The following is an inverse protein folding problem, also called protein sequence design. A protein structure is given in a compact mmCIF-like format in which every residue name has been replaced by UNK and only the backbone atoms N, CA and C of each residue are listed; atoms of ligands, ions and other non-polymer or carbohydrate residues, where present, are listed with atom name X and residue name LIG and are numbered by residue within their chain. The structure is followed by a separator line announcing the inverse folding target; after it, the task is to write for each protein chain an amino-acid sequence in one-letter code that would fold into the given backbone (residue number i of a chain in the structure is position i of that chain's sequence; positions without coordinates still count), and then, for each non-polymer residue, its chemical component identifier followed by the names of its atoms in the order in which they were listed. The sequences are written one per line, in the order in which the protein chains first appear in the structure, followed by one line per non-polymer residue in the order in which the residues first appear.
data_IF_394511901450
#
_entry.id   IF_394511901450
#
_cell.length_a   1.000
_cell.length_b   1.000
_cell.length_c   1.000
_cell.angle_alpha   90.00
_cell.angle_beta   90.00
_cell.angle_gamma   90.00
#
_symmetry.space_group_name_H-M   'P 1'
#
loop_
_entity.id
_entity.type
_entity.pdbx_description
1 polymer ?
#
# COMPACT_ATOMS: atom_id res chain seq x y z
N UNK A 1 8.10 -2.86 10.36
CA UNK A 1 7.28 -3.41 8.98
C UNK A 1 7.86 -3.02 7.51
N UNK A 2 7.54 -4.21 6.85
CA UNK A 2 7.59 -3.75 5.49
C UNK A 2 7.19 -2.89 4.55
N UNK A 3 7.54 -2.30 3.14
CA UNK A 3 6.72 -2.03 3.18
C UNK A 3 6.48 -2.48 1.27
N UNK A 4 5.04 -2.54 0.39
CA UNK A 4 5.05 -3.39 -0.18
C UNK A 4 5.88 -2.39 -1.71
N UNK A 5 6.86 -2.83 -1.99
CA UNK A 5 7.71 -1.94 -2.63
C UNK A 5 7.37 -2.45 -4.42
N UNK A 6 7.39 -1.53 -5.17
CA UNK A 6 7.38 -2.14 -6.71
C UNK A 6 9.12 -2.43 -6.64
N UNK A 7 8.75 -3.88 -8.06
CA UNK A 7 10.16 -4.76 -8.31
C UNK A 7 11.17 -3.91 -8.28
N UNK A 8 11.05 -2.45 -9.46
CA UNK A 8 12.26 -2.23 -9.92
C UNK A 8 12.58 -0.68 -9.61
N UNK A 9 13.79 -0.71 -9.78
CA UNK A 9 14.81 1.34 -9.65
C UNK A 9 14.43 1.81 -10.72
N UNK A 10 13.82 1.63 -11.58
CA UNK A 10 13.25 2.62 -12.64
C UNK A 10 12.20 1.70 -13.51
N UNK A 11 11.49 2.53 -14.31
CA UNK A 11 10.54 1.95 -15.26
C UNK A 11 9.89 2.60 -16.46
N UNK A 12 9.61 1.67 -17.48
CA UNK A 12 8.40 2.06 -18.38
C UNK A 12 7.67 2.08 -18.33
N UNK A 13 6.15 2.45 -18.02
CA UNK A 13 5.16 1.60 -18.37
C UNK A 13 4.76 1.87 -19.90
N UNK A 14 4.70 0.43 -20.17
CA UNK A 14 4.35 -0.13 -22.22
C UNK A 14 2.45 0.03 -22.01
N UNK A 15 1.91 -0.50 -20.34
CA UNK A 15 0.65 -0.47 -20.96
C UNK A 15 0.22 -0.56 -19.35
N UNK A 16 -1.04 0.31 -19.04
CA UNK A 16 -1.47 0.62 -17.46
C UNK A 16 -2.34 -0.52 -17.20
N UNK A 17 -2.85 -0.83 -15.86
CA UNK A 17 -3.70 -1.72 -15.34
C UNK A 17 -4.90 -1.53 -15.98
N UNK A 18 -5.77 -2.41 -16.56
CA UNK A 18 -7.54 -2.52 -16.78
C UNK A 18 -7.37 -2.20 -18.11
N UNK A 19 -6.04 -1.67 -18.78
CA UNK A 19 -6.09 -1.60 -20.41
C UNK A 19 -6.22 -2.85 -21.25
N UNK A 20 -7.64 -2.66 -22.35
CA UNK A 20 -8.16 -3.53 -23.02
C UNK A 20 -7.56 -3.75 -24.32
N UNK A 21 -6.32 -4.10 -24.35
CA UNK A 21 -5.38 -4.37 -25.36
C UNK A 21 -5.52 -5.86 -25.81
N UNK A 22 -5.19 -6.23 -27.04
CA UNK A 22 -4.90 -7.81 -27.50
C UNK A 22 -4.04 -8.79 -26.53
N UNK A 23 -3.15 -8.35 -25.60
CA UNK A 23 -2.15 -8.83 -24.75
C UNK A 23 -2.73 -8.87 -22.91
N UNK A 24 -3.56 -8.23 -23.14
CA UNK A 24 -4.39 -7.76 -21.91
C UNK A 24 -5.74 -7.78 -21.73
N UNK A 25 -6.40 -8.74 -22.58
CA UNK A 25 -7.82 -8.99 -23.23
C UNK A 25 -7.90 -10.08 -22.09
N UNK A 26 -8.97 -9.34 -20.52
CA UNK A 26 -9.20 -10.00 -19.40
C UNK A 26 -8.52 -10.12 -18.68
N UNK A 27 -7.12 -9.74 -18.60
CA UNK A 27 -6.16 -9.56 -17.00
C UNK A 27 -6.01 -8.10 -16.93
N UNK A 28 -5.35 -8.21 -15.24
CA UNK A 28 -5.35 -6.95 -14.84
C UNK A 28 -4.04 -6.86 -14.14
N UNK A 29 -3.05 -6.83 -15.44
CA UNK A 29 -1.70 -6.41 -15.07
C UNK A 29 -1.05 -4.82 -15.80
N UNK A 30 -0.04 -4.91 -15.41
CA UNK A 30 0.43 -3.30 -15.83
C UNK A 30 1.85 -4.43 -16.68
N UNK A 31 2.40 -3.47 -17.92
CA UNK A 31 3.73 -3.79 -18.68
C UNK A 31 4.52 -3.02 -18.09
N UNK A 32 5.84 -3.52 -18.06
CA UNK A 32 6.83 -2.37 -17.52
C UNK A 32 8.47 -2.37 -18.09
N UNK A 33 8.68 -1.82 -19.44
CA UNK A 33 10.11 -2.27 -19.69
C UNK A 33 11.15 -1.89 -18.93
N UNK A 34 12.33 -1.89 -19.22
CA UNK A 34 13.50 -1.38 -18.91
C UNK A 34 14.08 -0.23 -19.63
N UNK A 35 13.31 0.21 -20.62
CA UNK A 35 13.78 1.01 -22.12
C UNK A 35 14.43 2.22 -21.43
N UNK A 36 15.81 2.47 -21.32
CA UNK A 36 16.95 3.26 -21.31
C UNK A 36 16.97 3.37 -19.25
N UNK A 37 16.65 2.09 -18.98
CA UNK A 37 16.43 1.86 -17.73
C UNK A 37 17.29 0.76 -16.86
N UNK A 38 16.90 0.41 -15.82
CA UNK A 38 17.83 -0.64 -14.71
C UNK A 38 16.54 -1.95 -15.51
N UNK A 39 17.57 -3.07 -15.56
CA UNK A 39 16.42 -4.40 -15.87
C UNK A 39 16.23 -5.03 -15.08
N UNK A 40 17.33 -5.35 -13.75
CA UNK A 40 17.30 -5.89 -12.23
C UNK A 40 15.80 -6.00 -12.00
N UNK A 41 14.97 -7.17 -11.90
CA UNK A 41 14.13 -7.04 -10.85
C UNK A 41 14.03 -7.35 -9.24
N UNK A 42 13.75 -7.08 -8.68
CA UNK A 42 14.00 -7.65 -7.21
C UNK A 42 12.88 -7.60 -6.40
N UNK A 43 12.79 -8.42 -5.22
CA UNK A 43 11.88 -8.98 -3.98
C UNK A 43 10.92 -8.16 -3.90
N UNK A 44 9.20 -7.49 -3.88
CA UNK A 44 8.99 -6.47 -3.35
C UNK A 44 8.77 -6.60 -2.19
N UNK A 45 8.56 -7.49 -0.93
CA UNK A 45 8.34 -8.22 0.26
C UNK A 45 9.64 -9.34 0.67
N UNK A 46 9.96 -9.64 2.12
CA UNK A 46 10.33 -10.88 2.44
C UNK A 46 9.54 -11.98 2.35
N UNK A 47 9.69 -12.79 1.78
CA UNK A 47 8.20 -14.14 1.07
C UNK A 47 9.06 -15.51 0.92
N UNK A 48 8.21 -15.74 0.12
CA UNK A 48 8.58 -17.66 -0.39
C UNK A 48 8.02 -17.68 -1.98
N UNK A 49 8.42 -18.22 -2.82
CA UNK A 49 7.97 -18.77 -4.20
C UNK A 49 6.48 -19.86 -3.81
N UNK A 50 5.52 -19.01 -4.20
CA UNK A 50 4.51 -20.33 -4.13
C UNK A 50 3.83 -20.62 -4.95
N UNK A 51 4.15 -20.14 -6.66
CA UNK A 51 3.68 -20.94 -7.75
C UNK A 51 4.93 -20.63 -8.51
N UNK A 52 5.17 -21.72 -9.70
CA UNK A 52 6.21 -21.57 -11.02
C UNK A 52 4.99 -22.42 -11.93
N UNK A 53 5.02 -21.90 -13.46
CA UNK A 53 4.65 -21.94 -14.21
C UNK A 53 5.39 -21.43 -15.66
N UNK A 54 5.70 -22.67 -16.21
CA UNK A 54 6.47 -22.34 -17.65
C UNK A 54 5.43 -23.09 -18.49
N UNK A 55 5.11 -22.21 -19.98
CA UNK A 55 4.30 -22.36 -20.86
C UNK A 55 5.25 -23.24 -21.99
N UNK A 56 4.35 -23.68 -22.85
CA UNK A 56 4.69 -24.11 -24.02
C UNK A 56 5.61 -24.03 -24.55
N UNK A 57 6.05 -22.41 -25.16
CA UNK A 57 6.40 -21.37 -25.89
C UNK A 57 7.94 -20.65 -24.82
N UNK A 58 8.11 -21.53 -23.75
CA UNK A 58 9.29 -20.83 -22.60
C UNK A 58 8.61 -19.56 -21.98
N UNK A 59 7.59 -19.21 -21.94
CA UNK A 59 6.80 -17.81 -21.08
C UNK A 59 6.97 -18.50 -19.67
N UNK A 60 8.13 -17.72 -18.71
CA UNK A 60 7.95 -18.21 -17.38
C UNK A 60 7.51 -17.15 -16.67
N UNK A 61 6.64 -18.10 -15.35
CA UNK A 61 5.95 -16.90 -14.87
C UNK A 61 6.05 -17.65 -13.49
N UNK A 62 6.29 -16.72 -12.75
CA UNK A 62 6.49 -17.12 -11.11
C UNK A 62 5.47 -16.18 -10.29
N UNK A 63 5.12 -16.81 -9.30
CA UNK A 63 4.08 -16.00 -7.95
C UNK A 63 4.86 -15.73 -7.10
N UNK A 64 4.83 -14.60 -5.94
CA UNK A 64 5.34 -14.41 -4.48
C UNK A 64 4.52 -14.03 -3.79
N UNK A 65 4.70 -14.94 -2.75
CA UNK A 65 3.83 -14.59 -1.52
C UNK A 65 4.45 -14.15 -0.15
N UNK A 66 3.81 -13.02 0.98
CA UNK A 66 4.36 -12.58 1.59
C UNK A 66 4.32 -13.54 2.99
N UNK A 67 5.57 -13.29 3.50
CA UNK A 67 5.36 -14.54 4.72
C UNK A 67 4.71 -13.38 5.85
N UNK A 68 4.67 -12.16 5.75
CA UNK A 68 3.95 -10.98 6.62
C UNK A 68 3.11 -10.02 6.10
N UNK A 69 2.36 -9.50 6.71
CA UNK A 69 1.97 -8.07 6.65
C UNK A 69 2.87 -7.01 5.95
N UNK A 70 2.17 -6.36 5.13
CA UNK A 70 3.65 -5.47 4.17
C UNK A 70 2.69 -4.06 4.33
N UNK A 71 2.52 -3.19 4.32
CA UNK A 71 2.58 -1.90 4.62
C UNK A 71 2.25 -0.97 3.16
N UNK A 72 0.72 -1.12 2.93
CA UNK A 72 0.24 -0.37 1.45
C UNK A 72 0.94 0.97 0.91
N UNK A 73 0.55 1.35 -0.21
CA UNK A 73 0.94 2.75 -0.48
C UNK A 73 -0.57 3.11 0.17
N UNK A 74 -1.68 2.51 0.58
CA UNK A 74 -2.98 3.58 1.00
C UNK A 74 -2.68 3.58 2.49
N UNK A 75 -1.65 3.03 3.24
CA UNK A 75 -1.42 3.06 4.37
C UNK A 75 -2.10 1.84 5.63
N UNK A 76 -2.73 1.04 4.95
CA UNK A 76 -2.89 -0.50 5.32
C UNK A 76 -1.88 -1.53 5.19
N UNK A 77 -1.97 -2.17 6.28
CA UNK A 77 -1.42 -3.61 6.04
C UNK A 77 -2.17 -4.86 5.84
N UNK A 78 -1.28 -5.46 4.62
CA UNK A 78 -1.95 -6.32 4.17
C UNK A 78 -0.91 -7.64 3.60
N UNK A 79 -1.32 -8.86 3.44
CA UNK A 79 -0.48 -9.97 2.91
C UNK A 79 -0.81 -9.49 1.31
N UNK A 80 0.18 -9.88 0.80
CA UNK A 80 0.23 -9.56 -0.41
C UNK A 80 0.83 -10.54 -1.24
N UNK A 81 0.50 -10.91 -3.12
CA UNK A 81 0.80 -11.93 -3.93
C UNK A 81 1.48 -11.08 -5.14
N UNK A 82 2.55 -11.54 -5.33
CA UNK A 82 2.77 -10.59 -6.72
C UNK A 82 2.93 -12.13 -7.68
N UNK A 83 2.68 -11.59 -9.18
CA UNK A 83 2.85 -12.34 -10.50
C UNK A 83 3.47 -11.38 -11.43
N UNK A 84 4.73 -12.61 -11.34
CA UNK A 84 5.87 -11.24 -12.33
C UNK A 84 6.40 -12.80 -13.79
N UNK A 85 6.02 -12.13 -14.88
CA UNK A 85 6.15 -13.11 -16.35
C UNK A 85 7.17 -12.38 -16.88
N UNK A 86 8.20 -13.28 -17.88
CA UNK A 86 9.05 -13.03 -18.65
C UNK A 86 10.13 -12.29 -18.42
N UNK A 87 10.85 -13.27 -16.95
CA UNK A 87 11.91 -12.98 -17.00
C UNK A 87 13.11 -13.42 -18.12
N UNK A 88 14.62 -12.39 -18.12
CA UNK A 88 15.64 -12.64 -19.40
C UNK A 88 15.45 -14.42 -19.66
N UNK A 89 15.83 -15.06 -18.95
CA UNK A 89 15.81 -16.60 -18.94
C UNK A 89 15.16 -17.37 -17.97
N UNK A 90 14.81 -19.13 -18.17
CA UNK A 90 13.96 -19.90 -17.42
C UNK A 90 14.84 -19.67 -15.70
N UNK A 91 14.21 -19.58 -14.63
CA UNK A 91 14.90 -19.15 -13.44
C UNK A 91 14.82 -20.69 -12.71
N UNK A 92 16.19 -21.55 -12.19
CA UNK A 92 15.45 -22.74 -11.23
C UNK A 92 15.66 -22.25 -9.66
N UNK A 93 13.79 -21.37 -9.38
CA UNK A 93 13.19 -21.43 -8.29
C UNK A 93 12.61 -22.72 -8.29
N UNK A 94 12.35 -22.95 -6.71
CA UNK A 94 11.62 -23.98 -6.12
C UNK A 94 10.28 -23.35 -5.67
N UNK A 95 9.58 -23.99 -5.55
CA UNK A 95 8.81 -23.60 -4.66
C UNK A 95 8.93 -23.57 -3.46
N UNK A 96 8.50 -22.47 -2.13
CA UNK A 96 8.72 -22.71 -1.22
C UNK A 96 10.03 -22.06 -0.57
N UNK A 97 10.39 -21.98 -1.99
CA UNK A 97 11.91 -21.23 -1.57
C UNK A 97 11.74 -19.57 -1.27
N UNK A 98 12.35 -19.40 0.15
CA UNK A 98 12.65 -17.96 0.37
C UNK A 98 13.04 -16.93 0.09
N UNK A 99 13.28 -15.72 0.29
CA UNK A 99 13.82 -14.81 -0.37
C UNK A 99 13.42 -13.15 0.95
N UNK A 100 14.33 -12.42 0.80
CA UNK A 100 14.15 -10.87 1.62
C UNK A 100 13.99 -9.94 0.71
N UNK A 101 12.95 -8.87 1.17
CA UNK A 101 12.48 -7.77 0.71
C UNK A 101 14.07 -7.42 0.00
N UNK A 102 14.11 -6.59 -1.42
CA UNK A 102 15.73 -6.17 -1.89
C UNK A 102 16.15 -7.40 -2.76
N UNK A 103 15.99 -8.18 -2.48
CA UNK A 103 16.87 -9.80 -3.05
C UNK A 103 16.77 -9.56 -4.57
N UNK A 104 18.16 -9.68 -4.87
CA UNK A 104 17.47 -9.70 -6.95
C UNK A 104 16.87 -11.22 -7.02
N UNK A 105 16.08 -10.88 -8.01
CA UNK A 105 15.69 -12.17 -8.42
C UNK A 105 15.83 -12.59 -9.83
N UNK A 106 15.68 -11.62 -10.67
CA UNK A 106 16.14 -11.70 -12.57
C UNK A 106 15.74 -10.17 -12.92
N UNK A 107 16.52 -10.25 -14.18
CA UNK A 107 16.45 -9.23 -15.44
C UNK A 107 15.14 -9.72 -16.12
N UNK A 108 14.08 -8.57 -16.36
CA UNK A 108 12.86 -8.66 -17.26
C UNK A 108 13.60 -9.07 -18.61
N UNK A 109 12.54 -9.36 -19.18
CA UNK A 109 13.32 -9.84 -20.68
C UNK A 109 12.12 -10.47 -21.32
N UNK A 110 12.69 -11.92 -22.22
CA UNK A 110 11.74 -12.18 -24.12
C UNK A 110 11.44 -13.68 -23.45
N UNK A 111 11.34 -14.52 -22.29
CA UNK A 111 10.76 -15.53 -22.27
C UNK A 111 9.19 -15.68 -22.56
N UNK A 112 9.10 -16.52 -23.66
CA UNK A 112 7.71 -16.42 -24.22
C UNK A 112 7.80 -15.83 -25.85
N UNK A 113 8.80 -15.43 -26.38
CA UNK A 113 8.78 -14.79 -27.47
C UNK A 113 8.57 -13.06 -27.60
N UNK A 114 8.43 -12.78 -26.82
CA UNK A 114 7.98 -11.20 -26.60
C UNK A 114 9.28 -10.55 -26.64
N UNK A 115 8.71 -8.69 -26.69
CA UNK A 115 9.92 -7.89 -26.50
C UNK A 115 9.75 -7.90 -24.82
N UNK A 116 11.32 -7.82 -24.37
CA UNK A 116 11.79 -7.68 -23.12
C UNK A 116 10.97 -6.44 -22.37
N UNK A 117 10.22 -7.14 -21.08
CA UNK A 117 9.51 -6.68 -20.47
C UNK A 117 9.03 -7.81 -19.48
N UNK A 118 8.82 -6.81 -18.10
CA UNK A 118 7.79 -7.72 -17.12
C UNK A 118 6.75 -7.36 -17.03
N UNK A 119 5.73 -8.33 -16.96
CA UNK A 119 4.21 -8.28 -16.94
C UNK A 119 4.18 -8.59 -15.22
N UNK A 120 3.66 -7.72 -14.31
CA UNK A 120 3.06 -7.27 -13.62
C UNK A 120 1.22 -7.79 -12.89
N UNK A 121 1.74 -8.58 -12.38
CA UNK A 121 0.03 -8.48 -11.68
C UNK A 121 0.19 -8.72 -9.88
N UNK A 122 -0.74 -8.10 -9.08
CA UNK A 122 -0.59 -8.16 -7.71
C UNK A 122 -2.20 -8.52 -7.18
N UNK A 123 -2.08 -8.92 -6.12
CA UNK A 123 -3.32 -9.18 -5.33
C UNK A 123 -2.96 -8.85 -4.12
N UNK A 124 -3.68 -8.55 -2.68
CA UNK A 124 -3.72 -8.11 -1.42
C UNK A 124 -4.58 -8.60 -0.61
N UNK A 125 -4.69 -9.30 0.40
CA UNK A 125 -5.11 -9.82 1.45
C UNK A 125 -5.14 -9.17 3.37
N UNK A 126 -6.31 -9.31 3.53
CA UNK A 126 -6.76 -9.11 5.23
C UNK A 126 -5.46 -10.17 5.66
N UNK A 127 -6.18 -11.18 5.41
CA UNK A 127 -5.75 -12.66 6.13
C UNK A 127 -5.24 -13.71 5.07
N UNK A 128 -4.28 -13.97 5.78
CA UNK A 128 -3.47 -15.44 5.30
C UNK A 128 -4.06 -16.21 4.33
N UNK A 129 -5.71 -16.73 5.22
CA UNK A 129 -6.29 -17.92 4.58
C UNK A 129 -7.26 -17.51 3.63
N UNK A 130 -7.09 -15.96 3.23
CA UNK A 130 -7.55 -15.25 2.19
C UNK A 130 -6.98 -15.84 0.60
N UNK A 131 -5.12 -16.44 0.82
CA UNK A 131 -4.01 -16.35 -0.30
C UNK A 131 -4.81 -17.80 -0.86
N UNK A 132 -5.13 -18.49 -0.61
CA UNK A 132 -5.24 -20.05 -0.84
C UNK A 132 -6.10 -19.86 -1.96
N UNK A 133 -5.60 -20.71 -3.38
CA UNK A 133 -5.96 -21.04 -4.52
C UNK A 133 -6.50 -19.13 -5.32
N UNK A 134 -5.66 -18.25 -5.00
CA UNK A 134 -5.87 -16.78 -5.77
C UNK A 134 -5.24 -16.42 -7.16
N UNK A 135 -5.24 -17.89 -8.11
CA UNK A 135 -4.81 -17.98 -9.50
C UNK A 135 -5.73 -18.55 -10.08
N UNK A 136 -6.17 -18.48 -11.32
CA UNK A 136 -6.88 -18.88 -12.25
C UNK A 136 -6.50 -18.89 -13.81
N UNK A 137 -6.84 -19.90 -14.95
CA UNK A 137 -6.81 -20.20 -15.96
C UNK A 137 -7.76 -18.99 -16.66
N UNK A 138 -7.01 -18.00 -17.31
CA UNK A 138 -7.34 -17.21 -18.28
C UNK A 138 -7.08 -17.16 -19.62
N UNK A 139 -7.96 -17.96 -20.72
CA UNK A 139 -7.60 -17.99 -22.40
C UNK A 139 -6.25 -18.73 -21.85
N UNK A 140 -5.97 -20.04 -21.41
CA UNK A 140 -4.49 -20.31 -21.45
C UNK A 140 -3.63 -19.82 -20.86
N UNK A 141 -3.81 -18.83 -19.92
CA UNK A 141 -2.71 -18.38 -19.38
C UNK A 141 -3.00 -18.45 -17.79
N UNK A 142 -2.10 -18.43 -16.90
CA UNK A 142 -2.63 -17.97 -15.63
C UNK A 142 -2.11 -16.44 -15.17
N UNK A 143 -3.17 -15.90 -14.35
CA UNK A 143 -3.75 -14.67 -13.46
C UNK A 143 -4.01 -15.08 -12.04
N UNK A 144 -4.15 -14.13 -11.46
CA UNK A 144 -4.19 -13.11 -10.09
C UNK A 144 -6.15 -13.46 -10.46
N UNK A 145 -6.54 -14.32 -9.46
CA UNK A 145 -8.34 -13.91 -9.42
C UNK A 145 -8.43 -12.95 -8.75
N UNK A 146 -8.02 -11.87 -7.86
CA UNK A 146 -8.73 -10.83 -7.11
C UNK A 146 -7.22 -9.88 -7.37
N UNK A 147 -6.78 -9.53 -8.73
CA UNK A 147 -5.81 -8.57 -9.13
C UNK A 147 -6.21 -7.49 -9.23
N UNK A 148 -5.07 -6.32 -8.42
CA UNK A 148 -5.67 -5.17 -8.26
C UNK A 148 -4.54 -3.96 -8.80
N UNK A 149 -4.60 -3.04 -8.69
CA UNK A 149 -4.31 -1.76 -9.90
C UNK A 149 -2.84 -1.54 -8.30
N UNK A 150 -1.62 -2.07 -9.22
CA UNK A 150 -0.73 -1.75 -8.23
C UNK A 150 -0.19 -0.66 -8.11
N UNK A 151 -0.41 0.98 -8.98
CA UNK A 151 -0.29 1.35 -8.36
C UNK A 151 -0.96 2.27 -6.95
N UNK A 152 -1.64 1.73 -6.62
CA UNK A 152 -2.47 1.85 -5.54
C UNK A 152 -2.51 1.27 -4.01
N UNK A 153 -1.44 0.09 -4.52
CA UNK A 153 -1.04 -0.86 -2.80
C UNK A 153 0.70 -0.63 -3.35
N UNK A 154 1.50 -0.65 -4.34
CA UNK A 154 2.77 -0.74 -4.19
C UNK A 154 3.56 0.66 -4.02
N UNK A 155 4.72 0.64 -3.52
CA UNK A 155 5.25 1.71 -3.42
C UNK A 155 6.05 1.87 -4.09
N UNK A 156 6.88 3.00 -4.93
CA UNK A 156 8.29 3.28 -5.57
C UNK A 156 9.49 4.06 -4.33
N UNK A 157 10.63 3.08 -4.55
CA UNK A 157 11.45 4.15 -3.82
C UNK A 157 11.60 5.62 -4.35
N UNK A 158 12.29 6.32 -3.31
CA UNK A 158 12.42 7.48 -3.15
C UNK A 158 13.51 8.27 -4.64
N UNK A 159 14.73 7.05 -4.78
CA UNK A 159 15.30 7.31 -5.99
C UNK A 159 15.23 6.90 -7.14
N UNK A 160 14.09 6.14 -7.33
CA UNK A 160 13.02 5.03 -8.56
C UNK A 160 12.96 6.43 -9.28
N UNK A 161 13.70 5.94 -11.05
CA UNK A 161 13.88 6.50 -12.04
C UNK A 161 12.68 6.20 -13.05
N UNK A 162 11.96 7.70 -13.53
CA UNK A 162 10.63 7.64 -13.85
C UNK A 162 11.04 7.78 -15.34
N UNK A 163 10.53 7.14 -16.25
CA UNK A 163 11.22 7.03 -18.00
C UNK A 163 10.14 7.73 -18.84
N UNK A 164 9.09 7.26 -18.29
CA UNK A 164 7.76 7.96 -18.82
C UNK A 164 6.55 8.21 -17.65
N UNK A 165 6.04 8.77 -18.17
CA UNK A 165 4.51 9.20 -17.36
C UNK A 165 2.96 8.55 -18.11
N UNK A 166 3.34 7.44 -18.07
CA UNK A 166 2.19 6.51 -18.73
C UNK A 166 0.57 7.05 -18.36
N UNK A 167 0.71 7.12 -17.18
CA UNK A 167 -1.06 7.23 -16.27
C UNK A 167 -1.13 8.98 -16.63
N UNK A 168 -0.35 9.64 -16.47
CA UNK A 168 -0.15 11.39 -17.02
C UNK A 168 -0.50 11.80 -18.75
N UNK A 169 0.38 11.37 -19.47
CA UNK A 169 -0.22 10.69 -20.66
C UNK A 169 -1.68 10.52 -21.10
N UNK A 170 -2.33 9.27 -20.12
CA UNK A 170 -3.57 9.13 -20.43
C UNK A 170 -4.77 9.92 -19.92
N UNK A 171 -4.82 11.00 -19.12
CA UNK A 171 -5.08 11.53 -17.68
C UNK A 171 -5.35 10.87 -16.88
N UNK A 172 -4.89 10.03 -16.43
CA UNK A 172 -5.20 9.36 -15.23
C UNK A 172 -4.43 9.79 -14.30
N UNK A 173 -4.58 9.94 -13.10
CA UNK A 173 -3.80 10.13 -11.51
C UNK A 173 -3.42 8.84 -11.08
N UNK A 174 -3.06 7.98 -11.72
CA UNK A 174 -2.42 6.75 -11.36
C UNK A 174 -0.57 7.06 -11.39
N UNK A 175 -0.22 8.08 -9.74
CA UNK A 175 0.69 7.73 -9.40
C UNK A 175 1.36 6.89 -8.64
N UNK A 176 2.55 5.80 -8.30
CA UNK A 176 3.06 5.50 -7.68
C UNK A 176 3.38 6.69 -5.96
N UNK A 177 2.98 6.04 -4.67
CA UNK A 177 3.67 6.81 -3.74
C UNK A 177 5.07 6.65 -3.71
N UNK A 178 5.79 7.46 -2.79
CA UNK A 178 7.38 7.42 -2.94
C UNK A 178 7.37 6.51 -1.16
N UNK A 179 8.11 5.35 -1.23
CA UNK A 179 8.51 4.94 0.34
C UNK A 179 8.33 5.92 1.23
N UNK A 180 9.05 6.98 1.04
CA UNK A 180 9.09 8.19 2.11
C UNK A 180 7.32 9.15 2.70
N UNK A 181 6.42 9.02 1.62
CA UNK A 181 5.52 9.59 1.96
C UNK A 181 4.39 8.58 2.68
N UNK A 182 4.84 7.53 2.72
CA UNK A 182 4.47 6.38 3.21
C UNK A 182 4.70 5.94 4.55
N UNK A 183 6.05 6.48 5.26
CA UNK A 183 6.84 6.34 6.11
C UNK A 183 6.67 7.60 6.74
N UNK A 184 6.27 8.76 6.19
CA UNK A 184 5.37 10.14 6.92
C UNK A 184 4.39 9.47 7.72
N UNK A 185 3.60 8.36 7.35
CA UNK A 185 2.38 8.01 7.95
C UNK A 185 2.50 7.42 8.56
N UNK A 186 3.28 6.76 8.91
CA UNK A 186 3.79 6.06 10.26
C UNK A 186 4.19 6.33 11.55
N UNK A 187 4.09 7.93 11.54
CA UNK A 187 4.48 8.83 12.15
C UNK A 187 3.21 8.56 13.45
N UNK A 188 2.07 7.88 12.97
CA UNK A 188 1.41 8.11 13.96
C UNK A 188 0.74 6.81 14.24
N UNK A 189 1.00 6.28 15.41
CA UNK A 189 0.66 4.65 16.06
C UNK A 189 0.11 4.86 17.68
N UNK A 190 -0.44 4.03 17.79
CA UNK A 190 -0.98 4.04 18.98
C UNK A 190 0.08 4.53 20.57
N UNK A 191 -0.80 5.12 21.09
CA UNK A 191 0.53 5.70 22.28
C UNK A 191 -0.16 7.19 22.67
N UNK A 192 1.11 7.56 23.29
CA UNK A 192 0.46 9.24 24.29
C UNK A 192 1.06 9.90 23.14
N UNK A 193 0.28 11.18 22.99
CA UNK A 193 0.30 12.41 21.91
C UNK A 193 -0.21 13.66 22.98
N UNK A 194 0.65 14.74 22.78
CA UNK A 194 -0.52 16.01 23.23
C UNK A 194 -0.55 17.06 22.11
N UNK A 195 -1.56 17.60 22.53
CA UNK A 195 -2.51 18.88 21.85
C UNK A 195 -1.36 19.51 21.50
N UNK A 196 -1.10 20.16 20.24
CA UNK A 196 -0.45 21.66 20.12
C UNK A 196 -1.51 22.54 19.78
N UNK A 197 -2.53 22.55 19.80
CA UNK A 197 -4.14 23.38 19.71
C UNK A 197 -5.18 22.97 20.79
N UNK A 198 -5.92 23.50 21.04
CA UNK A 198 -7.63 23.34 21.49
C UNK A 198 -8.13 22.56 20.30
N UNK A 199 -8.51 21.19 21.04
CA UNK A 199 -8.96 20.38 19.60
C UNK A 199 -10.19 19.78 19.77
N UNK A 200 -11.52 19.73 19.25
CA UNK A 200 -12.50 18.56 19.38
C UNK A 200 -12.57 17.52 19.75
N UNK A 201 -13.54 17.36 20.30
CA UNK A 201 -13.89 15.79 20.36
C UNK A 201 -14.57 15.00 19.44
N UNK A 202 -14.69 14.40 18.89
CA UNK A 202 -15.86 13.99 17.84
C UNK A 202 -16.31 12.63 18.42
N UNK A 203 -17.42 11.74 17.75
CA UNK A 203 -17.79 10.97 17.52
C UNK A 203 -17.15 9.69 16.70
N UNK A 204 -16.75 10.46 15.65
CA UNK A 204 -16.41 9.65 14.51
C UNK A 204 -15.03 10.08 14.28
N UNK A 205 -14.10 9.34 13.04
CA UNK A 205 -12.83 9.79 12.40
C UNK A 205 -13.22 10.81 11.03
N UNK A 206 -13.64 12.22 11.05
CA UNK A 206 -14.14 12.98 9.67
C UNK A 206 -14.30 13.98 10.75
N UNK A 207 -13.76 15.53 9.99
CA UNK A 207 -14.94 16.79 10.50
C UNK A 207 -16.61 16.39 10.22
N UNK A 208 -16.84 15.16 9.51
CA UNK A 208 -18.37 15.25 9.42
C UNK A 208 -19.04 14.25 10.48
N UNK A 209 -18.20 13.80 11.33
CA UNK A 209 -19.09 13.21 12.36
C UNK A 209 -19.15 14.78 13.39
N UNK A 210 -20.28 14.27 14.10
CA UNK A 210 -20.69 15.24 15.32
C UNK A 210 -19.20 15.60 16.53
N UNK A 211 -19.12 16.48 16.76
CA UNK A 211 -18.74 17.01 18.06
C UNK A 211 -19.49 16.50 19.15
N UNK A 212 -18.85 15.86 20.27
CA UNK A 212 -19.44 15.29 21.44
C UNK A 212 -19.40 16.54 22.41
N UNK A 213 -20.58 16.37 23.38
CA UNK A 213 -20.58 17.36 24.19
C UNK A 213 -19.63 17.07 25.51
N UNK A 214 -19.67 17.90 26.22
CA UNK A 214 -18.50 17.05 27.38
C UNK A 214 -18.65 16.31 28.68
N UNK A 215 -20.64 16.54 28.34
CA UNK A 215 -21.11 14.89 29.43
C UNK A 215 -20.54 13.90 28.82
N UNK A 216 -20.54 13.63 27.63
CA UNK A 216 -20.06 12.24 27.07
C UNK A 216 -18.64 12.05 26.76
N UNK A 217 -17.88 12.68 27.75
CA UNK A 217 -16.62 12.45 28.17
C UNK A 217 -16.43 11.37 29.27
N UNK A 218 -14.85 10.93 29.04
CA UNK A 218 -14.44 10.21 30.46
C UNK A 218 -14.40 11.30 31.47
N UNK A 219 -14.22 10.69 32.84
CA UNK A 219 -13.66 11.94 33.85
C UNK A 219 -12.89 12.59 33.52
N UNK A 220 -11.62 12.17 33.11
CA UNK A 220 -10.32 12.59 32.54
C UNK A 220 -10.19 13.63 31.27
N UNK A 221 -11.39 13.69 30.46
CA UNK A 221 -12.12 13.87 29.22
C UNK A 221 -12.23 15.49 29.85
N UNK A 222 -13.11 15.13 31.04
CA UNK A 222 -13.98 16.38 31.24
C UNK A 222 -12.32 17.49 31.98
N UNK A 223 -12.25 17.16 32.66
CA UNK A 223 -11.14 17.63 33.11
C UNK A 223 -10.15 18.22 32.40
N UNK A 224 -9.74 17.66 31.21
CA UNK A 224 -9.08 17.89 30.08
C UNK A 224 -9.76 19.39 29.52
N UNK A 225 -11.14 19.24 29.20
CA UNK A 225 -11.93 19.96 28.49
C UNK A 225 -11.82 21.34 28.48
N UNK A 226 -12.05 22.65 27.83
CA UNK A 226 -12.04 23.90 28.24
C UNK A 226 -12.88 24.33 28.46
N UNK A 227 -14.00 24.16 28.11
CA UNK A 227 -15.55 24.29 28.71
C UNK A 227 -16.03 22.99 30.07
N UNK A 228 -16.03 23.82 30.80
CA UNK A 228 -16.84 22.68 32.31
C UNK A 228 -18.30 22.59 32.22
N UNK A 229 -19.09 23.13 31.37
CA UNK A 229 -20.75 22.99 31.03
C UNK A 229 -21.01 21.88 30.32
N UNK A 230 -21.94 20.94 31.16
CA UNK A 230 -21.59 19.77 30.65
C UNK A 230 -22.79 19.92 29.19
N UNK A 231 -22.96 20.37 28.79
CA UNK A 231 -24.06 20.52 27.64
C UNK A 231 -23.22 21.40 26.31
N UNK A 232 -21.61 21.93 26.66
CA UNK A 232 -20.70 22.75 26.30
C UNK A 232 -20.21 21.42 24.59
N UNK A 233 -20.08 22.11 24.21
CA UNK A 233 -18.77 21.14 23.23
C UNK A 233 -17.67 20.93 24.03
N UNK A 234 -17.41 19.43 23.53
CA UNK A 234 -16.33 18.57 24.21
C UNK A 234 -14.57 19.50 23.18
N UNK A 235 -14.53 20.30 23.32
CA UNK A 235 -13.00 20.87 23.40
C UNK A 235 -12.25 21.09 24.49
N UNK A 236 -10.98 19.61 24.33
CA UNK A 236 -9.78 19.75 24.71
C UNK A 236 -8.74 21.10 24.58
N UNK A 237 -8.37 21.55 25.90
CA UNK A 237 -6.99 22.70 26.07
C UNK A 237 -6.11 22.11 24.77
N UNK A 238 -5.09 23.43 24.90
CA UNK A 238 -3.76 23.01 24.13
C UNK A 238 -2.79 22.49 25.19
N UNK A 239 -2.06 21.54 25.46
CA UNK A 239 -1.75 20.82 25.78
C UNK A 239 -1.49 19.66 26.80
N UNK A 240 -3.33 19.42 26.31
CA UNK A 240 -3.52 18.26 26.56
C UNK A 240 -2.86 16.44 26.38
N UNK A 241 -2.43 15.66 27.19
CA UNK A 241 -2.49 14.73 26.94
C UNK A 241 -3.40 13.15 26.91
N UNK A 242 -3.61 12.86 26.03
CA UNK A 242 -4.37 11.41 25.78
C UNK A 242 -3.79 10.36 24.79
N UNK A 243 -4.26 9.40 25.16
CA UNK A 243 -3.86 8.16 24.33
C UNK A 243 -4.70 7.96 23.26
N UNK A 244 -3.70 7.35 22.67
CA UNK A 244 -4.39 7.23 21.11
C UNK A 244 -4.44 5.27 21.13
N UNK A 245 -5.78 4.73 21.52
CA UNK A 245 -5.81 3.20 21.43
C UNK A 245 -5.98 2.83 19.98
N UNK A 246 -6.06 3.52 18.88
CA UNK A 246 -6.36 3.29 17.81
C UNK A 246 -5.80 4.40 16.76
N UNK A 247 -5.47 4.19 15.44
CA UNK A 247 -4.79 5.18 14.48
C UNK A 247 -6.01 4.82 13.61
N UNK A 248 -6.64 6.03 12.95
CA UNK A 248 -7.59 5.88 11.77
C UNK A 248 -6.78 6.74 10.67
N UNK A 249 -6.31 6.21 9.45
CA UNK A 249 -6.44 7.10 8.37
C UNK A 249 -7.59 7.06 7.18
N UNK A 250 -8.11 8.18 7.10
CA UNK A 250 -9.29 8.45 6.13
C UNK A 250 -8.96 8.82 4.46
N UNK A 251 -7.46 8.83 4.59
CA UNK A 251 -7.11 9.32 3.49
C UNK A 251 -6.85 10.32 2.80
N UNK A 252 -7.41 11.58 3.96
CA UNK A 252 -7.29 13.20 4.26
C UNK A 252 -7.03 13.44 5.31
N UNK A 253 -6.71 12.82 6.19
CA UNK A 253 -6.72 13.20 7.90
C UNK A 253 -5.94 11.94 8.29
N UNK A 254 -5.25 12.03 9.84
CA UNK A 254 -5.13 11.27 10.44
C UNK A 254 -6.28 11.16 11.96
N UNK A 255 -6.43 10.29 12.49
CA UNK A 255 -7.23 10.45 13.75
C UNK A 255 -7.06 9.23 14.89
N UNK A 256 -7.04 9.74 15.69
CA UNK A 256 -7.00 8.98 16.71
C UNK A 256 -8.53 8.48 17.77
N UNK A 257 -8.18 7.27 17.94
CA UNK A 257 -9.59 6.33 18.41
C UNK A 257 -9.17 7.16 20.10
N UNK A 258 -9.44 7.68 21.10
CA UNK A 258 -9.25 7.64 22.33
C UNK A 258 -10.32 7.38 23.01
N UNK A 259 -10.38 6.80 25.07
CA UNK A 259 -11.02 6.31 25.55
C UNK A 259 -12.33 7.52 25.25
N UNK A 260 -12.36 9.29 25.27
CA UNK A 260 -13.39 9.77 25.53
C UNK A 260 -13.97 10.21 23.84
N UNK A 261 -13.00 9.74 22.25
CA UNK A 261 -13.76 10.05 21.35
C UNK A 261 -12.89 9.98 20.48
N UNK A 262 -13.02 10.49 19.35
CA UNK A 262 -11.84 10.47 17.94
C UNK A 262 -11.33 12.21 18.16
N UNK A 263 -9.73 11.99 17.89
CA UNK A 263 -8.93 13.66 17.78
C UNK A 263 -8.17 13.28 16.72
N UNK A 264 -8.26 14.40 16.25
CA UNK A 264 -7.64 14.42 14.58
C UNK A 264 -6.45 15.35 15.15
N UNK A 265 -5.41 14.29 14.24
CA UNK A 265 -3.44 14.30 14.72
C UNK A 265 -3.71 14.98 14.04
N UNK A 266 -3.59 14.71 12.39
CA UNK A 266 -3.22 15.74 11.10
C UNK A 266 -4.50 15.71 9.99
N UNK A 267 -4.36 16.69 9.06
CA UNK A 267 -5.17 16.79 7.80
C UNK A 267 -4.13 17.40 6.86
N UNK A 268 -4.67 17.53 5.70
CA UNK A 268 -4.10 18.29 4.47
C UNK A 268 -3.01 19.85 4.98
N UNK A 269 -3.64 20.61 6.15
CA UNK A 269 -3.56 21.83 6.28
C UNK A 269 -2.13 21.49 7.95
N UNK A 270 -2.60 20.79 8.45
CA UNK A 270 -1.82 21.17 9.35
C UNK A 270 -1.46 19.65 10.25
N UNK A 271 -0.02 19.88 11.82
CA UNK A 271 -0.18 18.82 12.40
C UNK A 271 -0.46 19.53 14.06
N UNK A 272 -1.16 18.33 14.41
CA UNK A 272 -2.15 19.02 15.70
C UNK A 272 -1.75 18.19 17.25
N UNK A 273 -1.05 17.41 16.97
CA UNK A 273 -0.33 17.31 18.28
C UNK A 273 1.21 16.26 17.67
N UNK A 274 1.54 16.64 19.49
CA UNK A 274 2.95 16.02 19.11
C UNK A 274 2.74 14.75 19.96
N UNK A 275 3.69 13.71 19.41
CA UNK A 275 3.96 12.45 20.02
C UNK A 275 4.76 12.15 21.38
N UNK A 276 4.85 11.79 22.20
CA UNK A 276 5.06 11.65 23.96
C UNK A 276 6.19 10.51 23.71
#
# INVERSE_FOLDING_TARGET
MEVFKFPKKSYYLTQGFGVNTFSHRNRKAIDVSARGGYKEIYAPFSGYVSKIYVKRNNSYTIWLTSNEKVLCADGVARFAVVMMTHPNKIINYKVGQKFNQDDYLFDDGTTGNVKAHLDLEIAVYDNKESIVNNWQSIRGDWGLVNAVDPTKYMVIEDNTIIINDYYKQQNKRYIFKKVSEIRKSEEYVKGDYKTLYNMYVRTGPGTNFRIKKVSELTKNGKENSLYKNMNSLALYKKETVFTALEIINNGSSYWAKTPSGYICLKDLNATYVKKL
#
